data_IF_843133706003
#
_entry.id   IF_843133706003
#
_cell.length_a   1.000
_cell.length_b   1.000
_cell.length_c   1.000
_cell.angle_alpha   90.00
_cell.angle_beta   90.00
_cell.angle_gamma   90.00
#
_symmetry.space_group_name_H-M   'P 1'
#
loop_
_entity.id
_entity.type
_entity.pdbx_description
1 polymer ?
#
# COMPACT_ATOMS: atom_id res chain seq x y z
N UNK A 1 66.01 -28.57 -20.27
CA UNK A 1 65.61 -27.84 -21.03
C UNK A 1 64.18 -26.89 -20.00
N UNK A 2 65.30 -25.64 -19.96
CA UNK A 2 64.09 -25.18 -18.54
C UNK A 2 63.24 -24.41 -19.50
N UNK A 3 62.05 -24.72 -19.00
CA UNK A 3 60.94 -24.05 -19.76
C UNK A 3 60.13 -23.04 -18.83
N UNK A 4 61.37 -21.73 -18.63
CA UNK A 4 61.23 -20.62 -17.56
C UNK A 4 59.56 -20.22 -18.25
N UNK A 5 58.75 -20.05 -17.07
CA UNK A 5 57.34 -19.55 -17.09
C UNK A 5 57.28 -18.47 -17.68
N UNK A 6 56.85 -18.13 -18.86
CA UNK A 6 56.86 -16.73 -19.42
C UNK A 6 55.45 -15.69 -18.44
N UNK A 7 55.90 -14.86 -18.20
CA UNK A 7 54.84 -14.08 -17.65
C UNK A 7 54.56 -12.46 -18.22
N UNK A 8 53.05 -12.09 -18.41
CA UNK A 8 53.14 -11.14 -19.07
C UNK A 8 52.25 -10.02 -18.02
N UNK A 9 52.40 -8.93 -17.96
CA UNK A 9 52.06 -7.86 -17.27
C UNK A 9 50.50 -7.40 -17.22
N UNK A 10 49.93 -7.58 -16.18
CA UNK A 10 48.35 -7.07 -15.90
C UNK A 10 47.94 -6.02 -15.36
N UNK A 11 46.90 -5.64 -15.62
CA UNK A 11 46.51 -5.02 -13.87
C UNK A 11 45.52 -5.07 -13.38
N UNK A 12 45.33 -5.58 -12.39
CA UNK A 12 44.34 -6.04 -11.00
C UNK A 12 43.62 -4.91 -10.62
N UNK A 13 42.83 -5.06 -9.90
CA UNK A 13 41.94 -4.02 -9.63
C UNK A 13 40.92 -4.17 -8.61
N UNK A 14 41.03 -3.66 -7.39
CA UNK A 14 39.46 -4.21 -6.13
C UNK A 14 38.76 -2.60 -6.55
N UNK A 15 37.54 -2.16 -6.55
CA UNK A 15 36.79 -1.07 -6.53
C UNK A 15 35.68 -1.78 -5.33
N UNK A 16 35.40 -0.37 -4.11
CA UNK A 16 34.50 -0.95 -3.36
C UNK A 16 32.93 0.49 -4.24
N UNK A 17 32.12 -0.18 -4.14
CA UNK A 17 30.96 0.25 -4.93
C UNK A 17 30.36 0.64 -3.99
N UNK A 18 29.34 1.87 -3.86
CA UNK A 18 28.59 2.07 -2.97
C UNK A 18 26.89 2.42 -3.50
N UNK A 19 26.18 1.58 -3.04
CA UNK A 19 24.93 2.23 -4.09
C UNK A 19 23.94 2.80 -2.89
N UNK A 20 23.72 4.20 -2.68
CA UNK A 20 22.89 5.00 -2.00
C UNK A 20 21.53 5.45 -2.75
N UNK A 21 20.31 5.21 -2.25
CA UNK A 21 19.35 6.03 -2.65
C UNK A 21 18.28 5.90 -1.16
N UNK A 22 18.62 7.86 -0.94
CA UNK A 22 17.31 7.62 0.47
C UNK A 22 16.10 7.78 0.86
N UNK A 23 15.59 7.76 -0.63
CA UNK A 23 14.43 7.57 -1.07
C UNK A 23 14.22 6.05 -0.51
N UNK A 24 15.07 5.39 -1.10
CA UNK A 24 14.65 3.97 -1.01
C UNK A 24 15.25 3.33 0.40
N UNK A 25 15.79 4.37 0.96
CA UNK A 25 16.33 3.55 2.35
C UNK A 25 17.91 2.60 1.98
N UNK A 26 18.19 2.68 0.86
CA UNK A 26 19.36 1.58 0.71
C UNK A 26 20.64 2.16 0.55
N UNK A 27 22.01 1.74 1.40
CA UNK A 27 23.08 2.06 1.20
C UNK A 27 23.73 0.49 1.32
N UNK A 28 24.91 0.62 0.22
CA UNK A 28 24.57 -1.11 0.01
C UNK A 28 26.46 -0.71 -0.63
N UNK A 29 27.03 -1.42 0.31
CA UNK A 29 28.71 -1.67 -0.72
C UNK A 29 29.40 -3.12 -1.48
N UNK A 30 29.39 -3.13 -2.20
CA UNK A 30 29.98 -4.38 -2.68
C UNK A 30 31.46 -4.46 -3.16
N UNK A 31 32.32 -5.26 -2.90
CA UNK A 31 33.52 -5.59 -3.84
C UNK A 31 33.11 -5.95 -4.82
N UNK A 32 34.06 -5.34 -6.05
CA UNK A 32 34.06 -5.44 -7.74
C UNK A 32 35.53 -5.72 -7.90
N UNK A 33 36.17 -6.61 -8.45
CA UNK A 33 37.33 -7.05 -8.65
C UNK A 33 37.55 -7.79 -10.02
N UNK A 34 38.70 -6.97 -10.29
CA UNK A 34 38.73 -7.63 -11.81
C UNK A 34 40.54 -7.35 -12.59
N UNK A 35 40.48 -8.42 -13.22
CA UNK A 35 41.79 -8.42 -14.15
C UNK A 35 42.07 -7.63 -15.86
N UNK A 36 42.46 -6.69 -15.67
CA UNK A 36 42.30 -6.30 -17.07
C UNK A 36 43.98 -6.99 -18.06
N UNK A 37 43.70 -7.84 -18.97
CA UNK A 37 44.83 -8.10 -19.99
C UNK A 37 44.42 -8.50 -21.33
N UNK A 38 44.71 -8.18 -22.61
CA UNK A 38 46.16 -7.78 -22.45
C UNK A 38 46.13 -6.02 -22.38
N UNK A 39 47.25 -5.52 -21.99
CA UNK A 39 47.31 -4.52 -21.61
C UNK A 39 47.87 -3.37 -22.83
N UNK A 40 47.35 -1.98 -23.04
CA UNK A 40 47.83 -1.70 -24.16
C UNK A 40 48.07 -0.43 -24.01
N UNK A 41 48.56 1.13 -24.60
CA UNK A 41 49.25 2.13 -24.68
C UNK A 41 48.21 2.78 -23.53
N UNK A 42 47.08 2.73 -24.39
CA UNK A 42 45.80 3.63 -23.17
C UNK A 42 45.40 2.25 -22.41
N UNK A 43 44.78 2.63 -21.56
CA UNK A 43 43.95 1.72 -20.49
C UNK A 43 42.36 1.31 -20.81
N UNK A 44 41.78 0.31 -21.50
CA UNK A 44 40.68 0.08 -21.58
C UNK A 44 39.85 -0.68 -20.53
N UNK A 45 39.00 0.18 -19.92
CA UNK A 45 38.33 -0.39 -18.50
C UNK A 45 37.08 -1.54 -19.14
N UNK A 46 36.93 -1.24 -20.37
CA UNK A 46 35.72 -2.32 -20.87
C UNK A 46 36.12 -4.18 -21.17
N UNK A 47 37.74 -4.01 -20.75
CA UNK A 47 38.42 -5.22 -20.94
C UNK A 47 37.99 -5.39 -19.88
N UNK A 48 37.41 -5.40 -18.67
CA UNK A 48 37.45 -5.64 -17.28
C UNK A 48 37.40 -7.34 -17.43
N UNK A 49 37.99 -8.05 -16.78
CA UNK A 49 38.04 -9.91 -16.35
C UNK A 49 37.38 -10.21 -14.82
N UNK A 50 35.98 -10.15 -14.80
CA UNK A 50 35.90 -10.26 -13.28
C UNK A 50 36.13 -11.65 -12.68
N UNK A 51 36.88 -11.04 -11.12
CA UNK A 51 37.61 -12.57 -10.80
C UNK A 51 36.95 -12.19 -9.63
N UNK A 52 37.21 -12.91 -8.39
CA UNK A 52 36.92 -13.47 -6.95
C UNK A 52 38.40 -13.57 -6.53
N UNK A 53 39.26 -12.99 -5.70
CA UNK A 53 40.83 -13.65 -5.72
C UNK A 53 40.81 -12.44 -4.22
N UNK A 54 41.32 -13.37 -3.35
CA UNK A 54 42.03 -12.74 -2.07
C UNK A 54 43.49 -12.50 -1.85
N UNK A 55 44.05 -12.01 -0.82
CA UNK A 55 45.82 -12.18 -0.91
C UNK A 55 46.16 -13.33 -0.63
N UNK A 56 45.65 -14.27 -0.54
CA UNK A 56 46.23 -15.97 -0.90
C UNK A 56 46.40 -15.91 -2.19
N UNK A 57 45.99 -15.42 -3.33
CA UNK A 57 45.78 -15.75 -4.51
C UNK A 57 47.35 -15.52 -5.38
N UNK A 58 47.57 -14.48 -4.50
CA UNK A 58 48.72 -13.13 -4.82
C UNK A 58 50.24 -13.69 -4.53
N UNK A 59 50.96 -13.46 -5.23
CA UNK A 59 52.20 -14.09 -4.78
C UNK A 59 53.33 -13.18 -4.96
N UNK A 60 54.12 -12.51 -4.03
CA UNK A 60 54.96 -11.68 -4.25
C UNK A 60 56.38 -12.24 -4.32
N UNK A 61 56.52 -13.59 -4.28
CA UNK A 61 58.03 -14.37 -5.33
C UNK A 61 57.39 -14.19 -6.51
N UNK A 62 58.36 -13.53 -7.09
CA UNK A 62 58.47 -14.37 -8.75
C UNK A 62 59.08 -16.18 -8.81
N UNK A 63 58.72 -16.74 -9.64
CA UNK A 63 58.84 -18.14 -9.81
C UNK A 63 60.28 -18.41 -10.30
N UNK A 64 60.94 -19.17 -9.92
CA UNK A 64 62.54 -19.20 -10.28
C UNK A 64 62.39 -19.40 -11.93
N UNK A 65 63.57 -18.77 -12.77
CA UNK A 65 63.44 -18.99 -14.07
C UNK A 65 62.52 -17.85 -14.74
N UNK A 66 61.97 -16.66 -14.13
CA UNK A 66 61.04 -16.09 -14.48
C UNK A 66 61.46 -15.34 -16.27
N UNK A 67 60.84 -15.72 -17.34
CA UNK A 67 60.88 -14.52 -18.39
C UNK A 67 59.87 -13.48 -18.67
N UNK A 68 60.01 -12.16 -18.06
CA UNK A 68 58.62 -10.88 -18.46
C UNK A 68 58.63 -10.49 -19.52
N UNK A 69 57.47 -10.53 -20.20
CA UNK A 69 57.17 -9.73 -21.73
C UNK A 69 56.82 -8.48 -21.15
N UNK A 70 57.60 -7.79 -21.67
CA UNK A 70 57.72 -6.20 -22.16
C UNK A 70 56.39 -5.94 -22.44
N UNK A 71 55.12 -4.92 -21.06
CA UNK A 71 54.11 -4.18 -21.89
C UNK A 71 54.37 -3.14 -22.96
N UNK A 72 53.00 -3.57 -23.78
CA UNK A 72 52.72 -2.10 -24.80
C UNK A 72 52.51 -0.80 -23.49
N UNK A 73 51.73 -0.83 -22.50
CA UNK A 73 51.51 0.24 -21.57
C UNK A 73 53.09 0.30 -20.73
N UNK A 74 52.38 1.74 -20.54
CA UNK A 74 53.71 2.17 -19.93
C UNK A 74 53.47 2.32 -18.48
N UNK A 75 53.34 0.93 -17.97
CA UNK A 75 53.91 1.08 -16.46
C UNK A 75 54.53 1.53 -15.63
N UNK A 76 55.48 2.39 -16.31
CA UNK A 76 56.61 2.89 -15.21
C UNK A 76 56.11 4.34 -15.16
N UNK A 77 55.06 4.71 -15.51
CA UNK A 77 54.49 6.08 -15.51
C UNK A 77 53.56 6.51 -14.51
N UNK A 78 53.47 6.90 -13.72
CA UNK A 78 52.09 7.46 -12.52
C UNK A 78 51.16 7.65 -13.26
N UNK A 79 51.68 8.36 -14.39
CA UNK A 79 50.22 8.42 -15.35
C UNK A 79 49.48 8.04 -16.04
N UNK A 80 49.97 6.66 -15.97
CA UNK A 80 49.28 5.46 -16.62
C UNK A 80 48.02 5.16 -15.71
N UNK A 81 48.41 4.63 -14.34
CA UNK A 81 47.55 4.41 -13.34
C UNK A 81 46.49 5.35 -12.71
N UNK A 82 47.12 7.05 -12.77
CA UNK A 82 46.13 7.78 -12.57
C UNK A 82 45.10 8.04 -13.94
N UNK A 83 45.45 7.05 -15.19
CA UNK A 83 44.42 7.30 -16.30
C UNK A 83 43.72 5.99 -15.63
N UNK A 84 44.31 4.74 -15.57
CA UNK A 84 43.35 3.73 -15.11
C UNK A 84 42.16 3.76 -13.94
N UNK A 85 42.83 4.42 -12.86
CA UNK A 85 41.87 4.87 -11.59
C UNK A 85 40.55 5.30 -12.58
N UNK A 86 41.15 6.42 -13.25
CA UNK A 86 39.92 7.39 -13.79
C UNK A 86 39.05 7.23 -14.59
N UNK A 87 39.75 6.52 -15.38
CA UNK A 87 38.90 5.52 -16.58
C UNK A 87 37.78 4.42 -16.09
N UNK A 88 38.52 3.82 -15.38
CA UNK A 88 37.51 2.60 -14.69
C UNK A 88 36.80 3.27 -13.73
N UNK A 89 36.93 4.25 -12.69
CA UNK A 89 35.64 4.96 -12.52
C UNK A 89 34.45 5.44 -13.01
N UNK A 90 35.15 6.07 -13.80
CA UNK A 90 34.17 6.70 -15.31
C UNK A 90 33.41 5.34 -15.80
N UNK A 91 33.99 4.14 -15.62
CA UNK A 91 33.30 3.21 -16.64
C UNK A 91 32.14 2.89 -15.63
N UNK A 92 32.34 2.39 -14.43
CA UNK A 92 31.75 1.41 -13.52
C UNK A 92 30.81 2.08 -13.33
N UNK A 93 30.65 3.72 -13.17
CA UNK A 93 29.86 4.88 -12.64
C UNK A 93 28.66 4.63 -13.76
N UNK A 94 28.93 4.37 -15.11
CA UNK A 94 28.07 4.73 -15.90
C UNK A 94 27.33 2.95 -16.24
N UNK A 95 27.98 2.39 -16.37
CA UNK A 95 27.80 0.40 -16.50
C UNK A 95 27.58 -0.29 -15.70
N UNK A 96 27.39 -0.07 -14.66
CA UNK A 96 27.15 -0.43 -13.35
C UNK A 96 25.19 -0.05 -12.99
N UNK A 97 24.31 -0.70 -12.37
CA UNK A 97 23.12 -0.19 -11.38
C UNK A 97 22.92 -1.15 -10.73
N UNK A 98 22.35 -1.03 -9.61
CA UNK A 98 21.91 -2.17 -8.69
C UNK A 98 20.21 -1.85 -8.86
N UNK A 99 19.59 -3.13 -8.99
CA UNK A 99 18.23 -3.60 -9.00
C UNK A 99 17.08 -3.48 -7.89
N UNK A 100 16.40 -2.46 -7.47
CA UNK A 100 15.59 -2.90 -6.44
C UNK A 100 13.99 -2.36 -6.78
N UNK A 101 13.22 -3.27 -6.34
CA UNK A 101 11.46 -3.21 -6.18
C UNK A 101 11.41 -2.25 -5.61
N UNK A 102 10.16 -1.39 -5.97
CA UNK A 102 9.33 -0.84 -5.36
C UNK A 102 7.65 -0.96 -5.46
N UNK A 103 7.23 -0.58 -4.48
CA UNK A 103 5.75 -0.56 -4.24
C UNK A 103 5.41 1.13 -4.28
N UNK A 104 4.58 1.42 -5.01
CA UNK A 104 4.80 3.40 -5.12
C UNK A 104 3.37 3.43 -4.28
N UNK A 105 1.88 2.90 -4.57
CA UNK A 105 0.92 2.88 -3.35
C UNK A 105 1.12 2.43 -2.11
N UNK A 106 2.27 2.21 -1.54
CA UNK A 106 2.73 1.54 -0.06
C UNK A 106 3.91 2.52 0.31
N UNK A 107 4.21 2.83 -0.11
CA UNK A 107 5.56 4.17 -0.34
C UNK A 107 6.49 2.69 0.28
N UNK A 108 6.89 1.46 -0.11
CA UNK A 108 7.63 0.77 0.06
C UNK A 108 8.88 0.28 -0.63
N UNK A 109 10.28 -0.02 -0.75
CA UNK A 109 11.18 -0.22 -1.36
C UNK A 109 11.51 -2.04 -0.82
N UNK A 110 12.52 -2.04 -1.51
CA UNK A 110 12.78 -3.46 -1.35
C UNK A 110 14.49 -3.26 -0.49
N UNK A 111 15.09 -3.76 0.29
CA UNK A 111 16.32 -4.35 0.34
C UNK A 111 17.11 -4.89 -0.71
N UNK A 112 18.99 -4.03 -0.54
CA UNK A 112 19.54 -4.74 -1.97
C UNK A 112 19.51 -5.85 -1.90
N UNK A 113 19.34 -6.80 -2.73
CA UNK A 113 20.06 -8.14 -2.81
C UNK A 113 18.31 -9.61 -2.58
N UNK A 114 17.34 -8.20 -2.14
CA UNK A 114 16.31 -8.86 -1.44
C UNK A 114 15.55 -10.09 -2.77
N UNK A 115 14.71 -10.76 -2.45
CA UNK A 115 13.97 -11.70 -3.79
C UNK A 115 13.09 -10.80 -4.29
N UNK A 116 12.32 -11.25 -5.27
CA UNK A 116 10.90 -10.30 -6.05
C UNK A 116 9.96 -10.99 -4.69
N UNK A 117 9.79 -12.25 -4.40
CA UNK A 117 8.66 -12.95 -3.67
C UNK A 117 9.22 -12.46 -1.86
N UNK A 118 10.13 -12.12 -1.36
CA UNK A 118 10.04 -11.65 -0.25
C UNK A 118 9.66 -10.34 -0.09
N UNK A 119 9.90 -9.53 -1.05
CA UNK A 119 9.42 -8.08 -1.26
C UNK A 119 7.94 -8.10 -1.58
N UNK A 120 6.97 -8.99 -2.38
CA UNK A 120 5.85 -9.31 -2.77
C UNK A 120 5.07 -9.71 -0.65
N UNK A 121 5.51 -10.64 -0.70
CA UNK A 121 5.31 -10.90 0.88
C UNK A 121 5.28 -9.65 1.94
N UNK A 122 6.29 -8.87 2.09
CA UNK A 122 6.30 -7.44 2.82
C UNK A 122 5.08 -6.59 2.12
N UNK A 123 5.04 -6.55 1.01
CA UNK A 123 3.50 -5.54 0.23
C UNK A 123 2.42 -6.08 0.46
N UNK A 124 2.55 -7.18 0.91
CA UNK A 124 1.06 -7.81 0.75
C UNK A 124 0.57 -7.73 2.35
N UNK A 125 1.45 -7.93 3.47
CA UNK A 125 1.31 -7.78 4.70
C UNK A 125 1.22 -5.84 5.20
N UNK A 126 2.00 -4.71 4.47
CA UNK A 126 2.01 -4.20 5.07
C UNK A 126 0.10 -3.34 4.37
N UNK A 127 0.02 -4.04 2.81
CA UNK A 127 -1.54 -3.32 2.18
C UNK A 127 -2.47 -4.39 3.10
N UNK A 128 -2.59 -5.53 3.73
CA UNK A 128 -3.39 -5.99 5.07
C UNK A 128 -2.87 -4.85 6.24
N UNK A 129 -2.19 -4.36 7.12
CA UNK A 129 -2.38 -3.38 7.58
C UNK A 129 -3.08 -2.04 7.57
N UNK A 130 -2.87 -1.74 6.27
CA UNK A 130 -3.41 -0.43 5.85
C UNK A 130 -5.16 -0.78 5.66
N UNK A 131 -5.07 -1.63 5.13
CA UNK A 131 -6.49 -1.80 4.86
C UNK A 131 -7.64 -2.35 6.54
N UNK A 132 -6.80 -2.95 7.60
CA UNK A 132 -7.13 -3.26 8.59
C UNK A 132 -7.43 -1.76 9.32
N UNK A 133 -6.61 -0.64 9.46
CA UNK A 133 -6.44 0.33 9.84
C UNK A 133 -7.78 1.31 9.66
N UNK A 134 -7.90 1.27 7.45
CA UNK A 134 -8.76 1.69 6.88
C UNK A 134 -10.60 1.67 7.24
N UNK A 135 -10.59 -0.06 7.45
CA UNK A 135 -11.65 -0.95 7.80
C UNK A 135 -12.22 -0.32 9.32
N UNK A 136 -11.36 -0.33 10.31
CA UNK A 136 -11.36 -0.23 11.55
C UNK A 136 -12.29 0.96 11.74
N UNK A 137 -12.06 2.19 10.60
CA UNK A 137 -12.01 3.80 10.20
C UNK A 137 -13.49 3.65 10.17
N UNK A 138 -13.51 2.83 9.01
CA UNK A 138 -15.08 2.23 8.48
C UNK A 138 -15.85 2.00 9.33
N UNK A 139 -16.12 1.01 10.69
CA UNK A 139 -16.44 0.31 10.82
C UNK A 139 -17.04 1.56 11.98
N UNK A 140 -16.42 2.46 12.78
CA UNK A 140 -16.03 3.60 13.65
C UNK A 140 -17.41 5.01 13.14
N UNK A 141 -17.22 5.30 12.25
CA UNK A 141 -18.04 6.08 11.19
C UNK A 141 -19.48 5.64 11.18
N UNK A 142 -19.98 4.36 10.56
CA UNK A 142 -20.77 3.60 10.12
C UNK A 142 -21.78 3.34 11.32
N UNK A 143 -20.99 2.45 12.43
CA UNK A 143 -21.78 2.00 13.68
C UNK A 143 -22.05 3.48 14.78
N UNK A 144 -21.83 4.75 13.98
CA UNK A 144 -22.35 6.16 14.53
C UNK A 144 -23.33 6.06 13.94
N UNK A 145 -23.76 5.93 12.67
CA UNK A 145 -24.76 6.43 11.70
C UNK A 145 -25.55 5.18 12.45
N UNK A 146 -25.70 4.19 12.24
CA UNK A 146 -26.54 3.25 12.23
C UNK A 146 -26.83 3.00 14.01
N UNK A 147 -25.87 3.02 14.83
CA UNK A 147 -26.56 3.59 16.37
C UNK A 147 -27.76 4.42 16.36
N UNK A 148 -27.67 5.46 15.65
CA UNK A 148 -28.51 6.89 15.44
C UNK A 148 -29.41 6.62 14.65
N UNK A 149 -29.59 6.13 13.83
CA UNK A 149 -30.70 5.64 13.01
C UNK A 149 -31.28 4.04 13.36
N UNK A 150 -30.86 3.35 14.20
CA UNK A 150 -31.46 2.64 15.27
C UNK A 150 -32.25 3.00 16.52
N UNK A 151 -31.85 4.00 16.97
CA UNK A 151 -32.57 5.00 17.84
C UNK A 151 -33.82 5.34 17.27
N UNK A 152 -33.40 6.11 16.19
CA UNK A 152 -34.63 6.92 15.90
C UNK A 152 -35.78 5.96 14.94
N UNK A 153 -35.64 4.80 14.86
CA UNK A 153 -36.48 3.31 14.07
C UNK A 153 -37.17 2.83 15.38
N UNK A 154 -36.64 3.22 16.39
CA UNK A 154 -37.32 2.57 18.05
C UNK A 154 -37.91 4.13 18.47
N UNK A 155 -37.71 5.00 18.55
CA UNK A 155 -38.40 6.06 18.92
C UNK A 155 -39.45 6.33 17.85
N UNK A 156 -39.69 6.08 16.65
CA UNK A 156 -40.55 5.81 15.45
C UNK A 156 -41.63 4.33 15.86
N UNK A 157 -41.50 3.45 16.11
CA UNK A 157 -41.65 2.50 16.39
C UNK A 157 -42.62 2.55 17.90
N UNK A 158 -41.99 2.76 18.76
CA UNK A 158 -42.79 3.47 19.86
C UNK A 158 -43.60 4.17 19.73
N UNK A 159 -43.61 5.17 18.68
CA UNK A 159 -44.87 6.29 18.61
C UNK A 159 -45.79 5.69 17.95
N UNK A 160 -45.73 4.57 16.76
CA UNK A 160 -46.72 3.35 15.92
C UNK A 160 -47.79 3.17 17.04
N UNK A 161 -46.72 2.16 17.93
CA UNK A 161 -47.40 1.38 19.08
C UNK A 161 -48.54 2.33 19.75
N UNK A 162 -48.02 3.46 20.21
CA UNK A 162 -48.82 4.60 21.02
C UNK A 162 -49.83 5.03 19.81
N UNK A 163 -50.01 5.38 19.02
CA UNK A 163 -51.28 5.88 18.18
C UNK A 163 -51.69 4.94 17.78
N UNK A 164 -51.89 3.44 17.53
CA UNK A 164 -52.28 2.05 17.26
C UNK A 164 -53.28 2.45 18.58
N UNK A 165 -52.65 1.98 19.65
CA UNK A 165 -53.37 1.86 21.36
C UNK A 165 -54.83 2.96 21.10
N UNK A 166 -54.15 3.79 21.21
CA UNK A 166 -55.02 5.23 21.08
C UNK A 166 -56.43 5.13 20.00
N UNK A 167 -55.51 4.77 18.98
CA UNK A 167 -57.09 4.46 17.91
C UNK A 167 -57.86 3.04 18.00
N UNK A 168 -57.28 2.28 18.42
CA UNK A 168 -58.22 1.43 19.28
C UNK A 168 -59.44 1.43 20.05
N UNK A 169 -58.52 2.12 21.21
CA UNK A 169 -59.53 2.96 21.91
C UNK A 169 -60.52 3.86 21.77
N UNK A 170 -59.83 4.42 20.97
CA UNK A 170 -60.98 5.30 20.55
C UNK A 170 -62.67 4.84 19.35
N UNK A 171 -62.59 3.67 18.74
CA UNK A 171 -62.82 2.46 17.89
C UNK A 171 -63.84 2.10 18.96
N UNK A 172 -63.15 1.28 20.31
CA UNK A 172 -63.52 0.87 20.76
C UNK A 172 -65.01 1.63 21.67
N UNK A 173 -64.93 3.01 22.50
CA UNK A 173 -65.57 3.83 22.94
C UNK A 173 -66.49 4.35 21.70
N UNK A 174 -66.36 4.74 20.32
CA UNK A 174 -67.23 4.65 19.57
C UNK A 174 -67.88 3.63 19.38
N UNK A 175 -67.95 2.15 18.96
CA UNK A 175 -68.97 1.16 19.66
C UNK A 175 -69.61 1.03 20.88
N UNK A 176 -68.96 1.47 21.89
CA UNK A 176 -69.89 1.11 22.93
C UNK A 176 -70.62 2.68 23.53
N UNK A 177 -70.75 3.53 22.42
CA UNK A 177 -71.71 4.84 22.63
C UNK A 177 -72.54 4.63 21.48
N UNK A 178 -71.81 3.80 20.61
CA UNK A 178 -73.26 3.58 19.66
C UNK A 178 -74.06 2.54 19.55
N UNK A 179 -73.75 1.66 20.87
CA UNK A 179 -75.10 0.98 21.29
C UNK A 179 -75.93 1.57 21.90
N UNK A 180 -75.74 2.74 23.08
CA UNK A 180 -76.34 3.08 23.93
C UNK A 180 -77.39 4.35 23.21
N UNK A 181 -76.95 4.70 22.37
CA UNK A 181 -77.79 6.19 22.10
C UNK A 181 -79.05 5.99 20.66
N UNK A 182 -79.04 5.04 20.98
CA UNK A 182 -80.53 4.03 20.13
C UNK A 182 -81.75 3.79 20.55
N UNK A 183 -81.70 4.11 22.38
CA UNK A 183 -82.90 3.44 23.02
C UNK A 183 -83.49 4.69 24.18
N UNK A 184 -83.09 6.01 23.92
CA UNK A 184 -83.11 6.78 24.67
C UNK A 184 -84.14 8.25 24.48
N UNK A 185 -84.60 8.23 23.54
CA UNK A 185 -85.19 9.20 22.32
C UNK A 185 -86.81 9.35 22.21
N UNK A 186 -87.74 8.58 23.22
CA UNK A 186 -89.14 8.52 22.93
C UNK A 186 -89.89 9.24 24.72
N UNK A 187 -88.96 9.66 25.38
CA UNK A 187 -90.12 10.00 26.94
C UNK A 187 -89.15 11.29 27.16
N UNK A 188 -89.93 12.47 26.78
CA UNK A 188 -89.64 13.78 27.73
C UNK A 188 -89.19 15.03 26.84
N UNK A 189 -90.29 16.00 26.93
CA UNK A 189 -89.98 17.18 25.94
C UNK A 189 -89.05 18.26 26.83
N UNK A 190 -89.25 19.25 25.84
CA UNK A 190 -88.66 21.00 26.59
C UNK A 190 -87.52 21.16 25.76
N UNK A 191 -87.18 22.19 24.85
CA UNK A 191 -86.16 22.81 24.50
C UNK A 191 -84.98 22.92 25.06
N UNK A 192 -84.06 23.13 23.80
CA UNK A 192 -83.28 23.78 23.29
C UNK A 192 -82.45 23.51 21.64
N UNK A 193 -82.58 24.41 20.92
CA UNK A 193 -81.78 24.18 20.13
C UNK A 193 -79.87 24.04 20.48
N UNK A 194 -79.62 23.16 20.12
CA UNK A 194 -78.26 23.41 20.24
C UNK A 194 -77.30 21.52 19.57
N UNK A 195 -76.27 21.78 18.82
CA UNK A 195 -75.78 20.84 18.59
C UNK A 195 -75.56 19.66 17.53
N UNK A 196 -75.76 19.97 16.28
CA UNK A 196 -75.85 19.27 14.97
C UNK A 196 -73.76 19.36 15.16
N UNK A 197 -73.33 20.37 15.97
CA UNK A 197 -71.62 20.06 15.88
C UNK A 197 -71.02 19.22 16.81
N UNK A 198 -71.57 18.44 17.09
CA UNK A 198 -71.06 16.95 18.24
C UNK A 198 -70.30 15.94 17.27
N UNK A 199 -71.09 15.36 16.60
CA UNK A 199 -71.55 14.63 15.24
C UNK A 199 -70.21 14.56 14.78
N UNK A 200 -70.02 15.90 14.11
CA UNK A 200 -69.10 16.48 12.55
C UNK A 200 -68.29 16.69 13.63
N UNK A 201 -67.52 17.10 14.47
CA UNK A 201 -66.53 17.03 14.89
C UNK A 201 -65.61 15.80 15.55
N UNK A 202 -66.52 15.15 15.88
CA UNK A 202 -65.64 13.46 16.64
C UNK A 202 -65.68 12.61 15.32
N UNK A 203 -66.52 12.98 14.11
CA UNK A 203 -65.80 11.93 12.64
C UNK A 203 -64.58 12.64 12.56
N UNK A 204 -63.93 14.09 12.48
CA UNK A 204 -63.27 14.47 11.66
C UNK A 204 -61.91 14.09 13.14
N UNK A 205 -62.22 14.31 13.99
CA UNK A 205 -61.26 13.19 14.62
C UNK A 205 -60.45 12.48 15.14
N UNK A 206 -61.02 11.16 14.93
CA UNK A 206 -60.86 9.58 14.46
C UNK A 206 -59.95 9.73 13.60
N UNK A 207 -60.46 10.58 12.23
CA UNK A 207 -60.06 10.66 11.08
C UNK A 207 -58.70 11.21 11.12
N UNK A 208 -58.08 12.67 11.63
CA UNK A 208 -56.84 12.84 12.22
C UNK A 208 -56.43 11.95 12.67
N UNK A 209 -57.02 10.99 14.10
CA UNK A 209 -55.76 10.35 14.59
C UNK A 209 -55.31 8.63 13.74
N UNK A 210 -56.16 8.48 12.56
CA UNK A 210 -55.92 7.69 12.05
C UNK A 210 -54.86 8.22 10.71
N UNK A 211 -55.11 9.34 10.68
CA UNK A 211 -53.87 10.25 9.17
C UNK A 211 -52.58 10.19 9.94
N UNK A 212 -52.72 10.48 11.57
CA UNK A 212 -51.07 10.54 12.82
C UNK A 212 -50.49 8.73 12.65
N UNK A 213 -51.81 8.16 12.52
CA UNK A 213 -51.04 6.35 12.27
C UNK A 213 -50.31 6.50 11.31
N UNK A 214 -50.51 6.62 9.96
CA UNK A 214 -50.28 6.28 9.04
C UNK A 214 -49.00 7.52 8.18
N UNK A 215 -48.87 8.47 8.88
CA UNK A 215 -47.55 9.43 9.15
C UNK A 215 -46.61 8.66 9.45
N UNK A 216 -46.85 8.30 11.00
CA UNK A 216 -46.27 7.72 11.92
C UNK A 216 -45.58 6.38 11.60
N UNK A 217 -46.25 5.65 10.74
CA UNK A 217 -46.04 4.30 9.86
C UNK A 217 -44.91 4.34 8.82
N UNK A 218 -45.42 5.32 8.32
CA UNK A 218 -44.59 5.95 6.99
C UNK A 218 -42.89 6.52 7.77
N UNK A 219 -43.21 6.97 8.29
CA UNK A 219 -41.37 7.72 9.15
C UNK A 219 -41.16 6.87 9.38
N UNK A 220 -41.72 5.57 10.02
CA UNK A 220 -40.83 4.22 10.70
C UNK A 220 -40.79 3.39 9.92
N UNK A 221 -40.84 3.19 8.50
CA UNK A 221 -40.79 2.97 6.81
C UNK A 221 -39.53 3.33 6.49
N UNK A 222 -39.43 4.96 6.45
CA UNK A 222 -38.76 5.45 6.03
C UNK A 222 -37.46 5.42 6.98
N UNK A 223 -37.00 5.17 8.16
CA UNK A 223 -35.88 4.93 8.53
C UNK A 223 -35.80 3.30 8.78
N UNK A 224 -36.33 2.50 8.61
CA UNK A 224 -36.00 1.34 8.39
C UNK A 224 -35.27 1.33 6.81
N UNK A 225 -35.76 1.78 6.23
CA UNK A 225 -35.36 1.88 4.56
C UNK A 225 -33.63 2.59 4.88
N UNK A 226 -34.00 3.81 5.27
CA UNK A 226 -32.72 4.19 5.63
C UNK A 226 -31.44 3.66 6.31
N UNK A 227 -31.88 2.72 7.19
CA UNK A 227 -31.04 1.70 8.04
C UNK A 227 -30.29 0.45 6.70
N UNK A 228 -31.13 0.40 6.23
CA UNK A 228 -31.02 -0.87 5.15
C UNK A 228 -30.14 -0.05 4.10
N UNK A 229 -29.95 1.04 4.08
CA UNK A 229 -29.12 1.61 2.72
C UNK A 229 -27.95 2.11 3.30
N UNK A 230 -27.62 2.57 4.41
CA UNK A 230 -26.31 2.09 5.21
C UNK A 230 -25.80 1.41 5.34
N UNK A 231 -26.40 0.13 5.50
CA UNK A 231 -25.78 -1.34 5.66
C UNK A 231 -25.39 -2.02 4.25
N UNK A 232 -26.41 -1.64 3.81
CA UNK A 232 -25.85 -2.11 2.45
C UNK A 232 -24.16 -1.21 1.36
N UNK A 233 -24.65 0.13 1.70
CA UNK A 233 -23.28 0.82 1.60
C UNK A 233 -22.03 0.66 2.50
N UNK A 234 -22.42 -0.21 3.55
CA UNK A 234 -21.03 -0.46 4.41
C UNK A 234 -20.54 -1.67 3.68
N UNK A 235 -21.29 -2.40 2.54
CA UNK A 235 -20.77 -3.66 2.68
C UNK A 235 -19.99 -3.47 1.22
N UNK A 236 -20.73 -2.65 0.73
CA UNK A 236 -19.87 -1.68 -0.78
C UNK A 236 -18.69 -1.34 -0.26
N UNK A 237 -18.61 -0.18 0.68
CA UNK A 237 -17.31 0.02 0.87
C UNK A 237 -16.41 -0.66 1.57
N UNK A 238 -16.32 -1.82 2.57
CA UNK A 238 -15.62 -2.85 3.10
C UNK A 238 -15.08 -3.37 1.49
N UNK A 239 -16.12 -3.26 0.73
CA UNK A 239 -15.63 -4.25 -0.53
C UNK A 239 -14.47 -3.55 -1.37
N UNK A 240 -14.64 -2.58 -1.59
CA UNK A 240 -13.82 -1.54 -2.01
C UNK A 240 -12.52 -1.36 -1.46
N UNK A 241 -12.70 -0.97 -0.17
CA UNK A 241 -11.26 -1.34 0.44
C UNK A 241 -10.55 -2.40 0.49
N UNK A 242 -11.23 -3.72 0.32
CA UNK A 242 -10.43 -4.92 0.14
C UNK A 242 -9.75 -4.80 -1.12
N UNK A 243 -10.47 -4.73 -2.02
CA UNK A 243 -10.27 -3.94 -3.41
C UNK A 243 -9.15 -3.25 -3.65
N UNK A 244 -9.14 -2.07 -3.26
CA UNK A 244 -7.77 -1.22 -3.14
C UNK A 244 -6.44 -1.75 -2.73
N UNK A 245 -6.97 -2.07 -1.60
CA UNK A 245 -5.55 -2.68 -0.86
C UNK A 245 -4.98 -4.20 -1.96
N UNK A 246 -5.79 -5.10 -2.10
CA UNK A 246 -5.28 -5.80 -2.83
C UNK A 246 -4.67 -5.71 -4.22
N UNK A 247 -5.08 -4.49 -4.69
CA UNK A 247 -4.71 -3.71 -6.08
C UNK A 247 -3.27 -3.23 -5.81
N UNK A 248 -3.14 -2.26 -4.48
CA UNK A 248 -2.10 -1.94 -3.88
C UNK A 248 -0.83 -2.42 -3.94
N UNK A 249 -1.11 -3.77 -3.09
CA UNK A 249 0.18 -4.94 -3.14
C UNK A 249 0.63 -5.24 -4.21
N UNK A 250 0.21 -5.39 -4.76
CA UNK A 250 0.35 -5.85 -6.50
C UNK A 250 1.44 -4.90 -7.66
N UNK A 251 1.39 -3.64 -7.13
CA UNK A 251 1.48 -2.92 -7.79
C UNK A 251 3.06 -2.55 -7.09
N UNK A 252 3.64 -3.72 -8.06
CA UNK A 252 6.03 -3.96 -7.75
C UNK A 252 6.24 -3.19 -9.36
N UNK A 253 7.21 -2.27 -9.12
CA UNK A 253 7.55 -1.50 -10.28
C UNK A 253 9.41 -1.62 -9.66
N UNK A 254 10.18 -2.23 -11.05
CA UNK A 254 11.73 -2.53 -10.65
C UNK A 254 12.17 -0.77 -10.75
N UNK A 255 12.69 -0.63 -9.90
CA UNK A 255 13.84 0.82 -10.34
C UNK A 255 15.16 0.32 -9.93
N UNK A 256 16.19 1.48 -10.94
CA UNK A 256 17.42 0.74 -10.56
C UNK A 256 18.10 2.25 -10.27
N UNK A 257 18.97 1.98 -9.04
CA UNK A 257 19.84 2.98 -8.72
C UNK A 257 21.46 2.88 -9.27
N UNK A 258 21.55 3.89 -9.81
CA UNK A 258 23.01 3.61 -10.75
C UNK A 258 23.91 4.38 -9.57
N UNK A 259 24.94 4.19 -9.94
CA UNK A 259 26.38 4.58 -9.25
C UNK A 259 26.98 6.27 -9.40
N UNK A 260 26.64 6.61 -8.41
CA UNK A 260 27.76 8.20 -8.81
C UNK A 260 29.17 7.95 -8.88
N UNK A 261 30.31 8.90 -9.52
CA UNK A 261 31.46 8.88 -9.65
C UNK A 261 32.00 9.05 -7.91
N UNK A 262 31.21 9.21 -7.30
CA UNK A 262 31.87 9.88 -5.78
C UNK A 262 31.85 8.38 -5.25
N UNK A 263 30.83 7.50 -5.92
CA UNK A 263 30.84 6.23 -5.01
C UNK A 263 31.41 5.28 -5.42
N UNK A 264 32.62 5.26 -6.06
CA UNK A 264 32.95 4.18 -6.65
C UNK A 264 34.87 4.39 -6.34
N UNK A 265 35.08 3.79 -5.20
CA UNK A 265 36.43 3.69 -4.68
C UNK A 265 37.14 2.82 -5.22
N UNK A 266 38.13 3.20 -6.40
CA UNK A 266 39.05 2.66 -6.17
C UNK A 266 40.15 1.99 -5.35
N UNK A 267 40.50 1.42 -4.52
CA UNK A 267 41.17 1.21 -3.12
C UNK A 267 42.12 1.15 -3.71
N UNK A 268 42.98 -0.57 -4.40
CA UNK A 268 44.02 -1.13 -4.89
C UNK A 268 43.84 -1.08 -6.68
N UNK A 269 44.90 -0.80 -6.97
CA UNK A 269 45.27 -0.75 -8.41
C UNK A 269 46.53 -1.16 -8.30
N UNK A 270 46.97 -2.59 -9.18
CA UNK A 270 48.12 -2.83 -9.16
C UNK A 270 48.85 -3.67 -10.21
N UNK A 271 50.15 -3.83 -10.58
CA UNK A 271 50.63 -4.73 -11.28
C UNK A 271 50.84 -6.34 -11.09
N UNK A 272 50.10 -7.01 -12.11
CA UNK A 272 49.78 -8.66 -11.86
C UNK A 272 50.94 -9.11 -12.78
N UNK A 273 51.38 -10.14 -12.28
CA UNK A 273 52.16 -10.69 -13.57
C UNK A 273 51.71 -12.28 -13.70
N UNK A 274 51.08 -12.44 -14.61
CA UNK A 274 50.04 -13.70 -15.40
C UNK A 274 51.16 -15.01 -15.78
N UNK A 275 51.15 -16.17 -15.70
CA UNK A 275 51.78 -16.85 -16.12
C UNK A 275 50.91 -16.97 -17.82
N UNK A 276 51.98 -17.11 -18.70
CA UNK A 276 51.50 -17.07 -20.49
C UNK A 276 51.90 -18.69 -20.69
N UNK A 277 50.48 -19.40 -20.89
CA UNK A 277 50.60 -20.88 -21.94
C UNK A 277 51.69 -20.63 -22.74
#
# INVERSE_FOLDING_TARGET
>A
MPGGRRLQASLIARVHLTYNDRRAGVDHTEEWEAVFYPLSDRFDPSKAINVDYDHRDLSSHAPEEAVYVLPHANLGRAAYFKEARSSLRDHLSRSLSMRVFRNPALHLFSRAGESRSDFEDRCITAAEEAGDAELSKLRDRYDSAISRVKSQLSDADRRVRELETDTNQRKQQELLQGAGDLLTGLLGGRRRSLSLSRAASRRSQTRRTEERLRTAEEKMADKANELEQIEDKLAEDITEISEKWKSAALQIEEMEISLDKADVDVDDLGVLWIPSA
#
